data_IF_063955983783
#
_entry.id   IF_063955983783
#
_cell.length_a   1.000
_cell.length_b   1.000
_cell.length_c   1.000
_cell.angle_alpha   90.00
_cell.angle_beta   90.00
_cell.angle_gamma   90.00
#
_symmetry.space_group_name_H-M   'P 1'
#
loop_
_entity.id
_entity.type
_entity.pdbx_description
1 polymer ?
#
# COMPACT_ATOMS: atom_id res chain seq x y z
N UNK A 1 20.84 41.07 25.29
CA UNK A 1 20.09 40.17 24.53
C UNK A 1 18.91 39.47 25.34
N UNK A 2 17.66 39.18 25.05
CA UNK A 2 17.04 39.22 26.33
C UNK A 2 16.98 37.65 26.06
N UNK A 3 16.76 36.52 26.81
CA UNK A 3 16.77 35.29 26.90
C UNK A 3 14.95 34.58 27.12
N UNK A 4 14.60 35.23 25.43
CA UNK A 4 13.07 35.22 25.57
C UNK A 4 12.08 34.91 24.28
N UNK A 5 13.48 34.19 23.35
CA UNK A 5 12.70 34.15 21.62
C UNK A 5 12.73 32.52 21.74
N UNK A 6 12.95 31.73 22.98
CA UNK A 6 12.99 29.97 22.35
C UNK A 6 11.58 29.50 23.34
N UNK A 7 10.43 30.67 23.74
CA UNK A 7 9.12 29.50 23.12
C UNK A 7 8.98 29.01 21.66
N UNK A 8 9.80 28.02 21.79
CA UNK A 8 9.52 26.74 20.72
C UNK A 8 7.96 26.72 21.09
N UNK A 9 6.78 27.15 20.44
CA UNK A 9 5.63 26.78 19.78
C UNK A 9 6.02 25.13 19.34
N UNK A 10 5.98 24.14 20.35
CA UNK A 10 5.67 22.80 19.90
C UNK A 10 4.59 22.52 19.84
N UNK A 11 3.84 22.91 18.63
CA UNK A 11 2.97 22.79 17.92
C UNK A 11 2.64 21.03 18.11
N UNK A 12 1.72 20.26 18.88
CA UNK A 12 1.79 19.13 19.05
C UNK A 12 1.06 18.85 17.44
N UNK A 13 2.10 17.88 17.37
CA UNK A 13 2.28 17.15 15.91
C UNK A 13 0.99 16.43 16.04
N UNK A 14 -0.01 16.92 15.09
CA UNK A 14 -1.61 16.01 14.95
C UNK A 14 -1.28 14.31 15.06
N UNK A 15 -1.57 14.08 16.09
CA UNK A 15 -1.49 12.79 16.94
C UNK A 15 -1.53 11.94 15.51
N UNK A 16 -0.43 11.14 15.16
CA UNK A 16 -0.81 9.93 14.01
C UNK A 16 -1.49 9.10 14.60
N UNK A 17 -2.65 8.06 14.02
CA UNK A 17 -3.43 7.22 14.86
C UNK A 17 -3.26 6.00 13.24
N UNK A 18 -3.48 5.06 13.61
CA UNK A 18 -3.35 3.71 12.68
C UNK A 18 -5.07 3.33 11.92
N UNK A 19 -4.77 3.03 10.71
CA UNK A 19 -6.20 2.79 10.00
C UNK A 19 -5.53 1.84 9.08
N UNK A 20 -6.71 0.91 9.10
CA UNK A 20 -6.75 -0.28 8.69
C UNK A 20 -7.65 0.03 7.45
N UNK A 21 -7.22 -0.55 6.28
CA UNK A 21 -8.05 -0.38 4.97
C UNK A 21 -7.87 -2.06 4.64
N UNK A 22 -9.24 -2.77 3.26
CA UNK A 22 -8.95 -3.71 2.69
C UNK A 22 -9.06 -3.21 1.39
N UNK A 23 -7.73 -2.74 0.55
CA UNK A 23 -7.53 -2.99 -0.64
C UNK A 23 -7.89 -3.78 -1.91
N UNK A 24 -8.69 -3.71 -3.08
CA UNK A 24 -8.70 -4.39 -4.32
C UNK A 24 -7.37 -3.77 -5.28
N UNK A 25 -6.40 -4.02 -5.65
CA UNK A 25 -5.54 -3.22 -6.54
C UNK A 25 -5.16 -4.33 -7.91
N UNK A 26 -4.84 -3.71 -9.17
CA UNK A 26 -4.50 -3.56 -10.35
C UNK A 26 -3.58 -2.62 -10.81
N UNK A 27 -3.23 -3.72 -11.46
CA UNK A 27 -2.39 -2.77 -12.44
C UNK A 27 -1.59 -3.82 -13.89
N UNK A 28 -0.83 -3.11 -14.74
CA UNK A 28 -0.32 -3.46 -15.59
C UNK A 28 1.41 -3.63 -15.81
N UNK A 29 2.23 -4.56 -15.25
CA UNK A 29 3.65 -4.91 -15.23
C UNK A 29 4.38 -5.01 -16.70
N UNK A 30 5.08 -4.37 -17.51
CA UNK A 30 6.45 -4.43 -18.84
C UNK A 30 7.17 -5.99 -18.42
N UNK A 31 7.01 -6.76 -17.31
CA UNK A 31 7.53 -7.72 -16.64
C UNK A 31 6.90 -8.87 -16.22
N UNK A 32 7.54 -10.30 -16.57
CA UNK A 32 6.36 -11.19 -15.90
C UNK A 32 7.41 -11.62 -15.03
N UNK A 33 6.97 -12.31 -14.41
CA UNK A 33 6.84 -13.45 -12.62
C UNK A 33 6.12 -14.60 -12.71
N UNK A 34 7.10 -15.02 -13.43
CA UNK A 34 6.78 -16.82 -13.40
C UNK A 34 6.11 -17.38 -12.36
N UNK A 35 4.90 -17.99 -12.82
CA UNK A 35 3.85 -18.16 -11.34
C UNK A 35 4.08 -19.42 -11.46
N UNK A 36 4.89 -20.14 -10.68
CA UNK A 36 5.44 -21.33 -9.81
C UNK A 36 4.83 -21.61 -8.60
N UNK A 37 4.41 -20.09 -7.61
CA UNK A 37 4.03 -20.25 -6.14
C UNK A 37 2.98 -19.19 -6.33
N UNK A 38 2.05 -18.84 -6.16
CA UNK A 38 1.47 -17.63 -5.40
C UNK A 38 1.57 -17.17 -4.32
N UNK A 39 1.65 -18.52 -3.54
CA UNK A 39 1.75 -18.57 -1.93
C UNK A 39 2.86 -17.32 -1.48
N UNK A 40 3.97 -17.24 -1.87
CA UNK A 40 5.49 -16.61 -1.75
C UNK A 40 5.10 -15.48 -2.01
N UNK A 41 4.15 -15.05 -2.52
CA UNK A 41 4.28 -13.56 -2.81
C UNK A 41 4.24 -12.58 -2.02
N UNK A 42 4.63 -11.26 -1.52
CA UNK A 42 5.18 -10.28 -0.75
C UNK A 42 4.67 -9.13 -1.37
N UNK A 43 4.02 -8.16 -0.54
CA UNK A 43 3.51 -6.69 -1.53
C UNK A 43 3.78 -5.62 -0.47
N UNK A 44 4.90 -5.54 -1.22
CA UNK A 44 5.41 -3.87 -0.04
C UNK A 44 4.82 -2.15 -1.53
N UNK A 45 4.68 -1.30 -0.19
CA UNK A 45 4.32 -0.01 -0.55
C UNK A 45 5.47 0.83 -0.02
N UNK A 46 6.53 0.53 -1.04
CA UNK A 46 8.13 1.10 -0.44
C UNK A 46 7.99 3.23 -0.07
N UNK A 47 7.04 3.54 -0.81
CA UNK A 47 6.63 5.04 -0.26
C UNK A 47 5.94 5.11 0.65
N UNK A 48 4.98 4.46 1.22
CA UNK A 48 3.71 4.10 2.53
C UNK A 48 4.49 3.70 3.57
N UNK A 49 4.68 4.50 4.26
CA UNK A 49 4.63 3.78 5.93
C UNK A 49 3.60 3.44 6.23
N UNK A 50 3.40 2.20 5.26
CA UNK A 50 2.13 1.02 5.95
C UNK A 50 3.06 -0.69 5.71
N UNK A 51 1.90 -1.10 6.71
CA UNK A 51 2.23 -2.58 6.69
C UNK A 51 0.86 -2.83 5.90
N UNK A 52 1.67 -4.15 5.23
CA UNK A 52 0.45 -4.71 4.65
C UNK A 52 0.63 -6.34 5.28
N UNK A 53 -0.89 -6.60 5.02
CA UNK A 53 -0.89 -7.63 5.63
C UNK A 53 -2.48 -8.48 4.61
N UNK A 54 -2.07 -10.06 5.21
CA UNK A 54 -3.19 -11.31 4.14
C UNK A 54 -3.66 -10.44 2.36
N UNK A 55 -2.68 -10.87 2.30
CA UNK A 55 -2.33 -10.79 0.76
C UNK A 55 -3.40 -12.37 -0.11
N UNK A 56 -4.26 -11.94 -0.43
CA UNK A 56 -5.39 -12.70 -1.10
C UNK A 56 -5.78 -12.49 -2.75
N UNK A 57 -6.82 -13.54 -3.34
CA UNK A 57 -7.26 -13.09 -4.57
C UNK A 57 -5.94 -12.92 -5.76
N UNK A 58 -5.19 -13.46 -5.79
CA UNK A 58 -4.01 -13.33 -6.67
C UNK A 58 -4.25 -13.42 -8.01
N UNK A 59 -4.41 -13.12 -9.09
CA UNK A 59 -4.61 -13.14 -9.97
C UNK A 59 -3.48 -12.58 -11.17
N UNK A 60 -3.01 -13.31 -11.98
CA UNK A 60 -2.23 -13.25 -12.69
C UNK A 60 -2.32 -13.29 -13.88
N UNK A 61 -2.30 -12.77 -15.45
CA UNK A 61 -2.82 -12.69 -16.64
C UNK A 61 -1.36 -12.62 -17.77
N UNK A 62 -1.02 -13.08 -18.43
CA UNK A 62 0.33 -12.78 -19.27
C UNK A 62 -0.52 -12.03 -20.46
N UNK A 63 -0.41 -10.69 -20.89
CA UNK A 63 -0.43 -9.94 -21.90
C UNK A 63 -0.43 -10.14 -23.43
N UNK A 64 0.71 -11.14 -23.64
CA UNK A 64 1.34 -11.74 -24.85
C UNK A 64 2.78 -10.85 -25.02
N UNK A 65 2.55 -9.65 -25.03
CA UNK A 65 3.76 -8.71 -25.14
C UNK A 65 4.92 -8.82 -24.40
N UNK A 66 5.49 -9.90 -23.31
CA UNK A 66 6.57 -9.61 -22.23
C UNK A 66 5.52 -8.79 -21.00
N UNK A 67 4.29 -8.19 -21.22
CA UNK A 67 3.86 -8.16 -20.17
C UNK A 67 2.89 -8.63 -19.81
N UNK A 68 2.18 -8.83 -18.00
CA UNK A 68 1.45 -9.04 -17.31
C UNK A 68 0.50 -8.43 -16.29
N UNK A 69 -0.65 -8.66 -16.57
CA UNK A 69 -2.02 -7.97 -15.68
C UNK A 69 -1.36 -8.55 -14.26
N UNK A 70 -1.38 -8.04 -13.20
CA UNK A 70 -1.99 -8.48 -12.17
C UNK A 70 -3.16 -7.68 -11.29
N UNK A 71 -3.76 -8.21 -10.52
CA UNK A 71 -4.69 -8.26 -9.84
C UNK A 71 -5.00 -9.00 -8.18
N UNK A 72 -4.87 -8.31 -7.03
CA UNK A 72 -4.91 -8.74 -5.74
C UNK A 72 -5.90 -7.80 -4.50
N UNK A 73 -5.92 -8.25 -3.61
CA UNK A 73 -6.78 -8.17 -2.89
C UNK A 73 -5.25 -7.93 -1.30
N UNK A 74 -5.81 -6.61 -0.57
CA UNK A 74 -4.47 -6.82 0.76
C UNK A 74 -5.19 -6.31 1.62
N UNK A 75 -4.74 -6.47 2.66
CA UNK A 75 -5.51 -5.94 3.82
C UNK A 75 -3.77 -4.48 4.32
N UNK A 76 -4.30 -3.30 4.37
CA UNK A 76 -3.33 -2.34 4.92
C UNK A 76 -3.71 -1.81 5.85
N UNK A 77 -2.80 -1.16 6.94
CA UNK A 77 -2.51 -0.52 8.06
C UNK A 77 -1.75 0.38 7.67
N UNK A 78 -2.00 1.46 7.40
CA UNK A 78 -1.41 3.28 7.69
C UNK A 78 -1.37 4.21 8.66
N UNK A 79 -0.09 4.78 8.98
CA UNK A 79 -0.58 5.59 9.92
C UNK A 79 -0.79 7.56 9.23
N UNK A 80 -2.07 7.70 10.17
CA UNK A 80 -2.31 9.14 9.37
C UNK A 80 -2.75 9.90 10.48
N UNK A 81 -3.68 11.05 10.43
CA UNK A 81 -3.77 12.42 11.58
C UNK A 81 -5.24 12.10 11.15
N UNK A 82 -6.06 11.48 10.32
CA UNK A 82 -7.42 11.72 9.42
C UNK A 82 -7.85 10.29 8.70
N UNK A 83 -9.01 10.14 8.83
CA UNK A 83 -9.45 9.27 7.92
C UNK A 83 -9.54 9.30 6.46
N UNK A 84 -9.79 10.70 6.32
CA UNK A 84 -9.90 11.05 4.88
C UNK A 84 -8.15 11.33 4.33
N UNK A 85 -7.47 11.39 5.34
CA UNK A 85 -5.77 11.51 4.69
C UNK A 85 -5.47 9.98 4.62
N UNK A 86 -6.00 8.76 5.73
CA UNK A 86 -5.44 7.58 5.23
C UNK A 86 -5.94 7.08 4.09
N UNK A 87 -7.10 7.37 3.69
CA UNK A 87 -7.89 6.95 2.41
C UNK A 87 -7.02 7.82 1.42
N UNK A 88 -6.94 8.67 1.21
CA UNK A 88 -5.82 9.79 0.00
C UNK A 88 -4.93 8.88 -0.31
N UNK A 89 -4.31 8.13 1.03
CA UNK A 89 -2.62 8.01 0.96
C UNK A 89 -3.27 6.27 0.02
N UNK A 90 -3.89 5.74 0.57
CA UNK A 90 -3.95 4.29 0.16
C UNK A 90 -4.57 4.47 -1.02
N UNK A 91 -5.36 5.21 -1.96
CA UNK A 91 -6.02 4.90 -2.97
C UNK A 91 -4.66 5.68 -4.44
N UNK A 92 -3.96 6.19 -3.49
CA UNK A 92 -2.82 7.17 -4.70
C UNK A 92 -1.66 6.45 -4.26
N UNK A 93 -1.40 4.96 -4.32
CA UNK A 93 0.47 4.55 -4.35
C UNK A 93 0.74 4.80 -5.47
N UNK A 94 1.78 5.43 -6.04
CA UNK A 94 2.57 5.57 -6.51
C UNK A 94 3.21 4.63 -7.45
N UNK A 95 3.79 3.86 -6.25
CA UNK A 95 4.58 2.46 -6.93
C UNK A 95 4.13 1.32 -5.69
N UNK A 96 4.47 0.51 -6.26
CA UNK A 96 3.87 -1.17 -5.70
C UNK A 96 4.71 -2.48 -5.87
N UNK A 97 5.69 -2.49 -5.02
CA UNK A 97 6.53 -3.85 -5.23
C UNK A 97 5.97 -5.67 -4.85
N UNK A 98 6.09 -6.15 -6.28
CA UNK A 98 5.37 -7.47 -5.70
C UNK A 98 6.82 -8.49 -5.80
N UNK A 99 7.26 -9.35 -4.51
CA UNK A 99 8.64 -9.82 -4.45
C UNK A 99 8.10 -11.26 -4.79
N UNK A 100 8.77 -12.48 -4.94
CA UNK A 100 8.69 -13.82 -5.18
C UNK A 100 10.32 -14.05 -5.34
N UNK A 101 10.60 -15.44 -4.40
CA UNK A 101 12.17 -15.79 -4.40
C UNK A 101 12.85 -15.64 -5.73
N UNK A 102 11.96 -15.61 -6.39
CA UNK A 102 11.98 -15.68 -8.41
C UNK A 102 12.38 -14.43 -9.15
N UNK A 103 12.53 -13.53 -8.22
CA UNK A 103 12.27 -12.36 -9.07
C UNK A 103 11.21 -10.99 -8.25
N UNK A 104 11.09 -9.37 -8.29
CA UNK A 104 10.39 -8.52 -8.31
C UNK A 104 9.85 -8.26 -9.59
N UNK A 105 8.60 -7.71 -9.18
CA UNK A 105 7.67 -6.65 -10.29
C UNK A 105 7.48 -5.45 -9.56
N UNK A 106 7.28 -4.55 -9.67
CA UNK A 106 7.23 -3.06 -9.58
C UNK A 106 6.67 -2.64 -10.68
N UNK A 107 4.63 -2.29 -9.89
CA UNK A 107 4.25 -1.92 -10.63
C UNK A 107 3.75 -0.20 -10.01
N UNK A 108 3.63 0.11 -11.61
CA UNK A 108 3.49 2.06 -11.49
C UNK A 108 2.19 2.12 -11.67
N UNK A 109 1.91 3.52 -10.91
CA UNK A 109 0.91 3.97 -10.53
C UNK A 109 -0.66 2.88 -11.10
N UNK A 110 -0.65 1.48 -10.02
CA UNK A 110 -1.63 0.92 -9.77
C UNK A 110 -3.03 1.47 -10.02
N UNK A 111 -4.10 1.02 -10.42
CA UNK A 111 -5.55 1.11 -10.08
C UNK A 111 -5.58 0.68 -8.87
N UNK A 112 -6.22 1.40 -7.85
CA UNK A 112 -6.51 1.11 -6.19
C UNK A 112 -8.44 1.40 -5.51
N UNK A 113 -8.86 0.12 -5.41
CA UNK A 113 -10.25 0.52 -5.18
C UNK A 113 -10.51 0.13 -3.49
N UNK A 114 -11.12 0.39 -3.09
CA UNK A 114 -11.67 0.26 -1.32
C UNK A 114 -12.10 -1.04 -1.79
N UNK A 115 -11.92 -1.88 -1.33
CA UNK A 115 -12.83 -3.21 -1.17
C UNK A 115 -13.48 -3.61 -0.05
N UNK A 116 -14.45 -3.04 0.20
CA UNK A 116 -15.63 -3.46 1.98
C UNK A 116 -15.41 -3.28 2.94
N UNK A 117 -16.02 -2.73 4.14
CA UNK A 117 -16.16 -2.19 5.26
C UNK A 117 -14.86 -1.80 5.81
N UNK A 118 -14.44 -0.62 6.29
CA UNK A 118 -13.89 -0.06 6.86
C UNK A 118 -14.00 -1.12 8.34
N UNK A 119 -12.94 -2.44 8.68
CA UNK A 119 -13.49 -2.80 10.10
C UNK A 119 -12.02 -2.23 10.85
N UNK A 120 -12.36 -0.89 11.35
CA UNK A 120 -11.75 -0.45 12.37
C UNK A 120 -11.73 -1.37 13.46
N UNK A 121 -10.72 -1.63 14.29
CA UNK A 121 -11.32 -2.15 15.79
C UNK A 121 -12.01 -1.42 16.68
N UNK A 122 -13.14 -1.57 16.75
CA UNK A 122 -13.93 -0.93 18.00
C UNK A 122 -12.71 -1.05 18.94
N UNK A 123 -12.73 0.22 19.94
CA UNK A 123 -11.88 0.41 20.55
C UNK A 123 -11.35 -0.25 21.99
#
# INVERSE_FOLDING_TARGET
MRLQDFDNEYEPKPKQRLFCWTINIRAKAMSRLSPFNMNDITVAFPILNATTANLRNIQMKGTGDCGQLIAFTIDIAVFATSEAESMRIVLEPTLLDVTHKDGQLTLIEPEVTIGGESVLPEV
#
